data_IF_712527383513
#
_entry.id   IF_712527383513
#
_cell.length_a   1.000
_cell.length_b   1.000
_cell.length_c   1.000
_cell.angle_alpha   90.00
_cell.angle_beta   90.00
_cell.angle_gamma   90.00
#
_symmetry.space_group_name_H-M   'P 1'
#
loop_
_entity.id
_entity.type
_entity.pdbx_description
1 polymer ?
#
# COMPACT_ATOMS: atom_id res chain seq x y z
N UNK A 1 -10.07 -12.69 -7.29
CA UNK A 1 -10.57 -11.60 -7.03
C UNK A 1 -10.72 -11.84 -5.26
N UNK A 2 -11.39 -12.64 -5.21
CA UNK A 2 -12.19 -12.48 -3.92
C UNK A 2 -11.66 -13.38 -2.97
N UNK A 3 -10.39 -14.38 -3.12
CA UNK A 3 -8.91 -14.42 -2.48
C UNK A 3 -7.97 -13.21 -1.55
N UNK A 4 -7.67 -12.70 -2.61
CA UNK A 4 -7.40 -11.28 -2.51
C UNK A 4 -7.94 -10.56 -1.07
N UNK A 5 -9.17 -10.37 -1.48
CA UNK A 5 -10.32 -9.96 -0.27
C UNK A 5 -10.47 -10.09 0.73
N UNK A 6 -10.04 -11.61 1.02
CA UNK A 6 -10.05 -12.80 2.28
C UNK A 6 -8.96 -12.51 2.77
N UNK A 7 -7.63 -12.52 2.03
CA UNK A 7 -6.72 -12.27 2.75
C UNK A 7 -6.17 -11.07 3.14
N UNK A 8 -6.72 -9.47 2.47
CA UNK A 8 -7.00 -8.76 3.10
C UNK A 8 -7.46 -8.41 4.28
N UNK A 9 -8.76 -9.01 4.66
CA UNK A 9 -9.89 -9.01 5.78
C UNK A 9 -8.82 -9.79 6.69
N UNK A 10 -8.25 -10.97 6.54
CA UNK A 10 -7.17 -12.16 7.34
C UNK A 10 -6.11 -11.07 7.89
N UNK A 11 -5.65 -10.88 7.19
CA UNK A 11 -4.40 -9.75 7.23
C UNK A 11 -4.90 -8.48 8.41
N UNK A 12 -5.81 -7.50 8.38
CA UNK A 12 -6.58 -6.50 8.59
C UNK A 12 -7.18 -7.19 10.78
N UNK A 13 -7.22 -8.45 10.42
CA UNK A 13 -7.84 -9.17 11.41
C UNK A 13 -6.09 -10.01 12.36
N UNK A 14 -5.10 -9.96 11.61
CA UNK A 14 -4.12 -10.41 12.48
C UNK A 14 -3.58 -9.52 13.46
N UNK A 15 -2.44 -9.86 14.71
CA UNK A 15 -2.70 -9.25 15.58
C UNK A 15 -1.03 -8.25 15.51
N UNK A 16 -1.26 -7.77 13.94
CA UNK A 16 -0.12 -6.85 13.67
C UNK A 16 -0.91 -5.63 14.12
N UNK A 17 0.14 -4.76 14.28
CA UNK A 17 0.38 -3.19 15.25
C UNK A 17 -0.66 -2.74 13.72
N UNK A 18 -1.37 -1.44 13.75
CA UNK A 18 -2.32 -0.70 12.66
C UNK A 18 -1.30 -0.34 11.85
N UNK A 19 -0.11 0.45 12.66
CA UNK A 19 0.69 1.47 11.96
C UNK A 19 1.52 0.59 11.07
N UNK A 20 1.76 -0.89 11.13
CA UNK A 20 2.36 -2.30 10.31
C UNK A 20 1.96 -2.07 8.99
N UNK A 21 0.30 -2.09 9.44
CA UNK A 21 -0.43 -2.05 8.15
C UNK A 21 -0.47 -0.92 7.43
N UNK A 22 -0.71 0.10 8.24
CA UNK A 22 -1.12 1.72 7.44
C UNK A 22 -0.05 2.10 6.65
N UNK A 23 1.23 1.53 6.73
CA UNK A 23 2.79 1.77 6.35
C UNK A 23 2.43 1.05 5.38
N UNK A 24 2.13 -0.07 5.00
CA UNK A 24 1.82 -0.99 4.24
C UNK A 24 1.24 -0.29 2.66
N UNK A 25 -0.09 0.04 3.73
CA UNK A 25 -0.78 1.12 2.10
C UNK A 25 -0.19 2.06 1.95
N UNK A 26 0.92 3.23 2.29
CA UNK A 26 1.32 3.96 1.90
C UNK A 26 2.76 3.75 1.05
N UNK A 27 3.30 2.56 1.42
CA UNK A 27 4.43 2.15 0.78
C UNK A 27 3.87 1.27 -0.36
N UNK A 28 2.80 0.57 -0.90
CA UNK A 28 1.93 0.08 -1.74
C UNK A 28 1.47 1.32 -2.65
N UNK A 29 1.40 2.47 -1.99
CA UNK A 29 0.70 3.98 -3.15
C UNK A 29 1.77 4.24 -4.05
N UNK A 30 3.04 4.26 -3.30
CA UNK A 30 4.20 4.41 -3.73
C UNK A 30 4.51 3.78 -5.26
N UNK A 31 4.66 2.26 -4.74
CA UNK A 31 4.79 1.17 -5.80
C UNK A 31 3.61 1.23 -6.72
N UNK A 32 2.50 1.39 -6.15
CA UNK A 32 1.52 1.69 -7.32
C UNK A 32 1.37 2.58 -8.31
N UNK A 33 1.60 4.15 -8.00
CA UNK A 33 1.65 5.08 -8.79
C UNK A 33 3.04 5.56 -9.50
N UNK A 34 4.26 4.97 -9.16
CA UNK A 34 4.99 5.24 -9.95
C UNK A 34 5.42 4.10 -10.86
N UNK A 35 5.73 3.95 -12.21
CA UNK A 35 6.04 3.25 -12.85
C UNK A 35 7.15 1.99 -12.44
N UNK A 36 6.47 1.28 -13.08
CA UNK A 36 6.72 -0.31 -12.28
C UNK A 36 8.75 -0.82 -12.16
N UNK A 37 9.25 -0.19 -13.34
CA UNK A 37 10.41 -1.32 -13.88
C UNK A 37 11.84 0.28 -13.75
N UNK A 38 11.64 1.29 -12.64
CA UNK A 38 12.51 2.07 -12.63
C UNK A 38 13.27 1.89 -10.78
N UNK A 39 14.68 2.20 -11.18
CA UNK A 39 15.16 2.17 -9.62
C UNK A 39 14.78 2.32 -8.21
N UNK A 40 13.94 3.52 -8.38
CA UNK A 40 12.62 4.04 -7.23
C UNK A 40 12.22 2.58 -6.93
N UNK A 41 11.40 1.63 -7.61
CA UNK A 41 10.53 0.62 -7.41
C UNK A 41 11.71 -0.39 -7.01
N UNK A 42 12.82 -0.83 -6.77
CA UNK A 42 13.80 -1.76 -6.23
C UNK A 42 13.99 -1.23 -4.86
N UNK A 43 14.45 0.10 -4.76
CA UNK A 43 14.47 1.08 -3.57
C UNK A 43 13.34 0.75 -2.79
N UNK A 44 12.14 0.97 -3.28
CA UNK A 44 10.99 0.62 -2.02
C UNK A 44 11.05 -0.16 -1.60
N UNK A 45 10.85 -1.32 -2.41
CA UNK A 45 11.00 -2.71 -2.59
C UNK A 45 11.76 -3.67 -1.46
N UNK A 46 13.28 -2.95 -1.44
CA UNK A 46 14.21 -3.42 -0.24
C UNK A 46 13.70 -2.34 0.78
N UNK A 47 12.99 -1.40 1.26
CA UNK A 47 12.60 -0.63 2.07
C UNK A 47 11.50 -1.43 2.95
N UNK A 48 10.33 -2.01 2.11
CA UNK A 48 9.25 -2.76 2.12
C UNK A 48 9.23 -3.87 3.37
N UNK A 49 10.61 -4.43 2.72
CA UNK A 49 11.37 -6.03 3.32
C UNK A 49 12.08 -5.69 4.73
N UNK A 50 12.78 -4.34 5.00
CA UNK A 50 13.82 -4.27 5.43
C UNK A 50 12.90 -3.52 6.80
N UNK A 51 12.01 -2.79 6.72
CA UNK A 51 10.98 -2.25 7.58
C UNK A 51 10.33 -3.28 7.65
N UNK A 52 9.44 -3.39 9.02
CA UNK A 52 8.51 -4.80 9.16
C UNK A 52 6.84 -4.35 8.94
N UNK A 53 6.88 -3.91 7.69
CA UNK A 53 5.61 -3.88 7.06
C UNK A 53 4.66 -5.20 6.81
N UNK A 54 3.85 -5.11 6.73
CA UNK A 54 2.79 -6.09 6.50
C UNK A 54 2.01 -6.55 4.99
N UNK A 55 3.47 -7.56 4.68
CA UNK A 55 3.81 -7.61 2.89
C UNK A 55 2.31 -7.82 2.38
N UNK A 56 1.43 -8.89 3.33
CA UNK A 56 -0.28 -9.39 2.41
C UNK A 56 -0.75 -8.04 2.13
N UNK A 57 -0.56 -7.31 3.12
CA UNK A 57 -1.37 -6.13 3.37
C UNK A 57 -0.84 -4.94 1.59
N UNK A 58 0.40 -5.25 1.48
CA UNK A 58 1.20 -4.45 0.65
C UNK A 58 0.76 -4.97 -0.62
N UNK A 59 1.05 -6.10 -0.67
CA UNK A 59 0.86 -6.47 -2.41
C UNK A 59 -0.68 -6.37 -2.67
N UNK A 60 -2.21 -6.71 -1.60
CA UNK A 60 -3.47 -6.16 -1.56
C UNK A 60 -3.62 -4.46 -2.26
N UNK A 61 -2.68 -4.01 -1.28
CA UNK A 61 -3.00 -2.48 -1.63
C UNK A 61 -2.32 -1.75 -2.74
N UNK A 62 -1.01 -2.28 -3.16
CA UNK A 62 -0.13 -2.55 -4.27
C UNK A 62 -1.19 -2.84 -5.50
N UNK A 63 -1.89 -3.73 -6.01
CA UNK A 63 -3.26 -4.12 -6.47
C UNK A 63 -4.18 -3.09 -7.09
N UNK A 64 -4.36 -2.43 -5.84
CA UNK A 64 -5.68 -1.12 -5.78
C UNK A 64 -5.04 -0.37 -6.31
N UNK A 65 -3.64 0.35 -5.89
CA UNK A 65 -3.29 1.50 -6.33
C UNK A 65 -2.34 1.79 -7.48
N UNK A 66 -2.17 0.60 -7.88
CA UNK A 66 -1.92 0.50 -9.27
C UNK A 66 -2.91 0.62 -10.44
N UNK A 67 -4.19 0.04 -9.91
CA UNK A 67 -5.50 0.07 -10.43
C UNK A 67 -6.10 2.01 -10.88
N UNK A 68 -6.03 2.13 -9.43
CA UNK A 68 -6.50 4.00 -9.27
C UNK A 68 -5.40 4.65 -10.59
N UNK A 69 -3.79 4.13 -10.46
CA UNK A 69 -2.97 4.89 -11.34
C UNK A 69 -3.04 5.48 -12.57
N UNK A 70 -3.98 3.93 -13.61
CA UNK A 70 -5.02 4.24 -14.53
C UNK A 70 -5.67 5.59 -14.23
N UNK A 71 -6.61 5.93 -13.57
CA UNK A 71 -7.65 6.81 -13.16
C UNK A 71 -6.71 8.19 -12.87
N UNK A 72 -6.22 8.23 -12.21
CA UNK A 72 -4.97 9.10 -11.61
C UNK A 72 -3.88 10.03 -12.43
N UNK A 73 -3.23 9.13 -13.76
CA UNK A 73 -2.37 9.46 -15.07
C UNK A 73 -2.44 10.97 -15.50
N UNK A 74 -3.91 11.41 -15.64
CA UNK A 74 -3.71 12.58 -16.04
C UNK A 74 -3.45 13.90 -15.21
N UNK A 75 -4.05 13.29 -13.78
CA UNK A 75 -3.51 14.47 -12.44
C UNK A 75 -2.04 14.27 -12.19
N UNK A 76 -1.27 12.95 -12.62
CA UNK A 76 0.32 13.18 -12.39
C UNK A 76 0.76 13.58 -13.44
N UNK A 77 0.26 13.51 -14.74
CA UNK A 77 0.94 14.36 -15.73
C UNK A 77 1.18 15.97 -15.83
N UNK A 78 -0.28 16.35 -15.55
CA UNK A 78 -0.70 17.92 -15.18
C UNK A 78 0.86 18.38 -14.02
N UNK A 79 0.39 17.77 -12.67
CA UNK A 79 1.23 18.15 -11.65
C UNK A 79 2.57 17.82 -12.31
N UNK A 80 3.49 16.85 -13.16
CA UNK A 80 4.56 16.68 -13.58
C UNK A 80 5.23 17.59 -14.45
N UNK A 81 4.23 18.10 -15.26
CA UNK A 81 4.61 18.89 -16.51
C UNK A 81 4.63 20.27 -15.87
N UNK A 82 3.40 20.66 -14.80
CA UNK A 82 3.47 22.16 -14.52
C UNK A 82 5.09 22.09 -13.23
N UNK A 83 6.08 20.88 -12.84
CA UNK A 83 7.22 21.21 -12.19
C UNK A 83 8.42 21.12 -13.37
N UNK A 84 8.47 20.83 -14.35
CA UNK A 84 9.26 20.42 -14.96
C UNK A 84 9.74 21.57 -15.75
N UNK A 85 8.28 22.24 -16.42
CA UNK A 85 8.53 23.30 -17.48
C UNK A 85 8.66 24.82 -16.69
N UNK A 86 8.47 24.62 -15.01
CA UNK A 86 8.48 26.26 -14.28
C UNK A 86 9.99 26.95 -14.89
N UNK A 87 10.23 27.68 -15.52
CA UNK A 87 11.10 28.69 -15.86
C UNK A 87 12.46 28.72 -14.52
N UNK A 88 11.90 29.01 -13.51
CA UNK A 88 12.78 28.81 -12.09
C UNK A 88 13.62 27.39 -11.58
N UNK A 89 13.10 26.93 -12.53
CA UNK A 89 13.44 25.13 -11.51
C UNK A 89 14.68 24.41 -12.56
N UNK A 90 14.35 24.87 -14.09
CA UNK A 90 15.04 24.65 -15.29
C UNK A 90 16.63 24.15 -14.92
N UNK A 91 17.16 25.83 -14.17
CA UNK A 91 18.39 25.15 -14.39
C UNK A 91 18.90 23.90 -13.40
N UNK A 92 17.80 23.75 -12.06
CA UNK A 92 17.97 22.80 -11.25
C UNK A 92 17.84 21.30 -11.78
N UNK A 93 17.08 21.29 -12.62
CA UNK A 93 16.61 20.27 -13.92
C UNK A 93 18.09 19.44 -14.48
N UNK A 94 18.54 20.45 -15.33
CA UNK A 94 19.46 20.76 -16.47
C UNK A 94 20.94 19.80 -15.34
N UNK A 95 21.49 20.81 -13.99
CA UNK A 95 21.95 20.31 -13.41
C UNK A 95 21.63 18.84 -12.53
N UNK A 96 21.23 18.52 -12.42
CA UNK A 96 20.67 16.86 -12.14
C UNK A 96 20.96 16.24 -13.33
N UNK A 97 20.38 16.55 -14.84
CA UNK A 97 20.67 15.55 -15.76
C UNK A 97 22.41 15.22 -16.22
N UNK A 98 22.85 16.40 -15.99
CA UNK A 98 24.29 16.18 -16.50
C UNK A 98 24.66 14.96 -15.59
N UNK A 99 24.07 14.78 -14.15
CA UNK A 99 24.66 13.29 -13.40
C UNK A 99 24.32 11.90 -13.94
N UNK A 100 24.52 11.23 -14.44
CA UNK A 100 24.30 9.83 -14.69
C UNK A 100 23.45 8.92 -13.85
N UNK A 101 23.50 9.30 -12.70
CA UNK A 101 22.87 8.21 -12.01
C UNK A 101 21.38 9.41 -11.74
N UNK A 102 21.24 10.12 -11.62
CA UNK A 102 20.07 10.98 -11.76
C UNK A 102 19.34 10.60 -13.25
N UNK A 103 20.34 10.45 -14.19
CA UNK A 103 19.80 10.41 -15.36
C UNK A 103 19.13 8.93 -15.65
N UNK A 104 19.56 7.89 -14.79
CA UNK A 104 19.27 6.43 -14.85
C UNK A 104 17.73 6.53 -13.94
N UNK A 105 17.26 7.26 -13.19
CA UNK A 105 15.82 7.42 -12.34
C UNK A 105 14.80 7.95 -13.19
N UNK A 106 15.16 8.48 -14.79
CA UNK A 106 14.10 8.45 -15.36
C UNK A 106 13.06 10.03 -14.70
N UNK A 107 14.01 10.46 -14.13
CA UNK A 107 12.78 11.96 -13.22
C UNK A 107 12.40 12.84 -14.50
N UNK A 108 12.72 12.93 -15.64
CA UNK A 108 12.27 13.93 -16.66
C UNK A 108 10.82 13.10 -16.86
N UNK A 109 10.22 12.30 -16.86
CA UNK A 109 9.31 11.54 -16.94
C UNK A 109 8.33 12.19 -16.07
N UNK A 110 6.97 13.14 -16.70
CA UNK A 110 5.91 14.00 -16.51
C UNK A 110 5.03 13.17 -15.16
N UNK A 111 4.72 11.53 -15.73
CA UNK A 111 4.19 10.70 -14.88
C UNK A 111 5.05 10.18 -13.78
N UNK A 112 6.16 10.42 -13.75
CA UNK A 112 6.79 9.33 -12.48
C UNK A 112 7.06 10.69 -11.85
N UNK A 113 7.35 12.22 -12.03
CA UNK A 113 7.77 12.94 -10.53
C UNK A 113 6.06 13.61 -10.50
N UNK A 114 5.32 13.59 -10.94
CA UNK A 114 3.87 13.66 -10.44
C UNK A 114 3.70 12.86 -10.13
N UNK A 115 3.41 11.72 -9.83
CA UNK A 115 3.18 10.54 -8.97
C UNK A 115 3.84 10.58 -7.77
N UNK A 116 5.35 10.63 -7.89
CA UNK A 116 5.73 10.61 -6.58
C UNK A 116 5.46 11.90 -5.96
N UNK A 117 5.60 13.32 -6.91
CA UNK A 117 4.61 14.51 -5.83
C UNK A 117 3.39 14.48 -4.74
N UNK A 118 2.61 13.81 -5.72
CA UNK A 118 1.08 13.57 -5.04
C UNK A 118 1.68 12.51 -4.30
N UNK A 119 2.52 11.35 -4.45
CA UNK A 119 2.37 10.51 -3.57
C UNK A 119 2.70 10.65 -1.71
N UNK A 120 3.70 11.67 -2.04
CA UNK A 120 4.35 12.20 -1.05
C UNK A 120 3.37 12.99 -0.21
N UNK A 121 2.49 13.61 -0.77
CA UNK A 121 1.86 15.02 -0.51
C UNK A 121 0.54 13.82 0.19
N UNK A 122 0.06 13.12 -0.70
CA UNK A 122 -0.94 11.79 0.00
C UNK A 122 -0.15 10.61 1.07
N UNK A 123 0.97 10.68 1.13
CA UNK A 123 1.62 9.57 2.40
C UNK A 123 0.88 10.18 3.62
N UNK A 124 0.92 10.75 4.35
CA UNK A 124 0.88 11.64 5.40
C UNK A 124 -0.92 11.02 5.61
N UNK A 125 -1.52 12.17 5.01
CA UNK A 125 -3.19 11.58 5.12
C UNK A 125 -3.70 10.12 5.16
N UNK A 126 -2.54 9.37 4.24
CA UNK A 126 -3.22 7.91 3.74
C UNK A 126 -2.86 7.51 4.93
N UNK A 127 -1.67 7.70 5.76
CA UNK A 127 -0.99 7.01 6.66
C UNK A 127 -2.38 6.88 7.98
N UNK A 128 -2.56 8.28 8.06
CA UNK A 128 -3.61 8.35 9.76
C UNK A 128 -4.78 8.04 8.99
N UNK A 129 -5.67 8.30 7.81
CA UNK A 129 -6.75 7.64 7.11
C UNK A 129 -6.39 6.04 7.21
N UNK A 130 -6.08 5.74 6.71
CA UNK A 130 -6.15 3.96 7.03
C UNK A 130 -5.39 3.55 8.62
N UNK A 131 -4.63 3.99 9.37
CA UNK A 131 -4.66 3.97 10.83
C UNK A 131 -5.58 3.75 11.33
N UNK A 132 -6.85 5.20 11.17
CA UNK A 132 -7.82 4.81 11.98
C UNK A 132 -8.88 3.86 11.23
N UNK A 133 -9.26 3.87 10.23
CA UNK A 133 -10.11 2.62 9.26
C UNK A 133 -9.76 1.19 9.98
N UNK A 134 -8.67 1.47 9.89
CA UNK A 134 -7.89 -0.48 10.71
C UNK A 134 -8.35 -0.53 11.87
N UNK A 135 -7.67 0.54 13.28
CA UNK A 135 -8.42 1.12 14.43
C UNK A 135 -10.22 0.73 14.56
N UNK A 136 -10.91 1.36 13.74
CA UNK A 136 -12.22 1.41 13.96
C UNK A 136 -12.71 0.08 12.89
N UNK A 137 -12.37 -0.52 12.21
CA UNK A 137 -12.41 -1.56 11.83
C UNK A 137 -12.05 -2.99 13.03
N UNK A 138 -11.23 -3.21 13.39
CA UNK A 138 -11.00 -3.74 14.38
C UNK A 138 -12.10 -4.06 15.77
N UNK A 139 -12.22 -2.65 16.22
CA UNK A 139 -13.09 -2.35 17.27
C UNK A 139 -14.57 -2.85 17.41
N UNK A 140 -15.36 -1.82 16.13
CA UNK A 140 -16.61 -2.60 15.63
C UNK A 140 -17.09 -3.22 14.72
N UNK A 141 -15.95 -3.37 13.85
CA UNK A 141 -16.52 -5.13 12.67
C UNK A 141 -15.62 -6.08 13.25
N UNK A 142 -14.87 -6.15 13.90
CA UNK A 142 -15.05 -7.75 14.09
C UNK A 142 -15.54 -8.39 15.76
N UNK A 143 -15.93 -7.76 16.09
CA UNK A 143 -17.16 -7.96 17.21
C UNK A 143 -18.62 -7.82 16.72
N UNK A 144 -19.39 -6.67 15.62
CA UNK A 144 -20.20 -7.13 14.99
C UNK A 144 -20.47 -8.69 13.89
N UNK A 145 -18.86 -8.40 13.38
CA UNK A 145 -18.70 -9.89 12.73
C UNK A 145 -19.03 -11.23 13.60
N UNK A 146 -18.42 -10.89 14.99
CA UNK A 146 -18.42 -12.09 15.81
C UNK A 146 -19.84 -12.35 16.37
N UNK A 147 -20.22 -11.47 16.88
CA UNK A 147 -21.95 -11.29 17.15
C UNK A 147 -22.77 -11.80 15.85
N UNK A 148 -22.79 -11.88 15.36
CA UNK A 148 -23.43 -11.82 13.83
C UNK A 148 -24.04 -13.07 13.67
N UNK A 149 -25.13 -13.89 13.75
CA UNK A 149 -25.59 -14.93 13.32
C UNK A 149 -24.73 -16.06 12.27
N UNK A 150 -24.70 -14.95 11.25
CA UNK A 150 -23.48 -15.68 10.37
C UNK A 150 -22.49 -16.35 10.91
N UNK A 151 -21.86 -15.54 11.84
CA UNK A 151 -20.27 -16.31 12.64
C UNK A 151 -20.59 -17.44 13.55
N UNK A 152 -21.56 -16.94 14.28
CA UNK A 152 -22.29 -18.27 14.98
C UNK A 152 -22.60 -19.17 13.78
N UNK A 153 -23.12 -19.10 13.16
CA UNK A 153 -23.58 -20.62 12.31
C UNK A 153 -22.51 -21.43 11.86
N UNK A 154 -21.13 -19.97 11.40
CA UNK A 154 -19.54 -21.08 10.78
C UNK A 154 -19.15 -21.57 11.37
N UNK A 155 -18.77 -20.84 12.76
CA UNK A 155 -18.48 -21.57 14.27
C UNK A 155 -18.83 -22.84 14.72
N UNK A 156 -20.47 -22.57 14.70
CA UNK A 156 -21.07 -24.28 15.05
C UNK A 156 -20.61 -25.30 14.30
N UNK A 157 -20.52 -24.77 13.01
CA UNK A 157 -20.09 -26.00 11.95
C UNK A 157 -18.59 -26.83 12.26
N UNK A 158 -18.85 -28.18 12.55
CA UNK A 158 -17.76 -29.36 12.84
C UNK A 158 -16.48 -28.98 12.09
N UNK A 159 -16.71 -28.44 10.98
CA UNK A 159 -15.35 -27.62 9.64
C UNK A 159 -14.75 -26.61 10.28
N UNK A 160 -15.19 -25.74 11.35
CA UNK A 160 -14.36 -24.88 11.53
C UNK A 160 -13.93 -25.09 12.95
N UNK A 161 -14.48 -26.15 13.87
CA UNK A 161 -13.69 -26.44 14.93
C UNK A 161 -12.26 -27.07 14.39
N UNK A 162 -12.23 -27.89 13.64
CA UNK A 162 -10.99 -29.26 12.92
C UNK A 162 -10.04 -28.22 12.75
N UNK A 163 -10.43 -26.85 12.07
CA UNK A 163 -9.31 -25.97 11.15
C UNK A 163 -8.83 -25.35 12.59
N UNK A 164 -9.38 -25.03 13.39
CA UNK A 164 -9.41 -24.03 14.32
C UNK A 164 -8.95 -25.40 16.02
N UNK A 165 -8.46 -26.15 15.93
CA UNK A 165 -7.97 -27.06 16.74
C UNK A 165 -6.73 -27.47 15.82
N UNK A 166 -6.66 -27.58 14.18
CA UNK A 166 -5.31 -27.79 13.50
C UNK A 166 -4.12 -26.64 13.82
N UNK A 167 -5.03 -25.67 14.10
CA UNK A 167 -4.21 -24.38 13.99
C UNK A 167 -3.44 -24.06 15.71
N UNK A 168 -4.20 -24.39 16.37
CA UNK A 168 -4.11 -24.59 18.02
C UNK A 168 -3.00 -25.61 18.55
N UNK A 169 -2.88 -26.82 17.68
CA UNK A 169 -1.78 -27.59 17.33
C UNK A 169 -0.84 -27.27 17.01
N UNK A 170 -0.68 -26.31 16.00
CA UNK A 170 0.83 -25.93 15.06
C UNK A 170 1.18 -24.56 15.52
N UNK A 171 0.68 -24.02 16.87
CA UNK A 171 0.98 -22.36 17.33
C UNK A 171 1.83 -23.33 19.26
N UNK A 172 1.21 -24.88 19.07
CA UNK A 172 1.63 -25.08 20.60
C UNK A 172 2.59 -26.63 20.47
N UNK A 173 3.66 -26.61 18.93
CA UNK A 173 4.23 -27.40 18.86
C UNK A 173 5.71 -26.09 18.17
#
# INVERSE_FOLDING_TARGET
MFEALAKLLKALNSDRAPGQISSAFVFAMFMGFTPTLGLHSIILLLLVLVLRVHLASFIVAWGLFSGAAYLLDPVFNDIGSSLLTRIEWQAFWADLYQSTAWRLTRFNNTTLIGSLVFSLIAALPLFFLSNWLINKYRQRFLVWINKSKVMQVIKANRFYQLIAKANEVREAV
#
